data_IF_115151440419
#
_entry.id   IF_115151440419
#
_cell.length_a   1.000
_cell.length_b   1.000
_cell.length_c   1.000
_cell.angle_alpha   90.00
_cell.angle_beta   90.00
_cell.angle_gamma   90.00
#
_symmetry.space_group_name_H-M   'P 1'
#
loop_
_entity.id
_entity.type
_entity.pdbx_description
1 polymer ?
2 non-polymer ?
3 non-polymer ?
4 non-polymer ?
5 water ?
#
# COMPACT_ATOMS: atom_id res chain seq x y z
N UNK A 13 27.52 -15.27 -2.97
CA UNK A 13 27.59 -16.72 -3.08
C UNK A 13 26.52 -17.41 -2.24
N UNK A 14 26.34 -16.93 -1.01
CA UNK A 14 25.35 -17.49 -0.11
C UNK A 14 24.03 -16.73 -0.19
N UNK A 15 23.58 -16.22 0.94
CA UNK A 15 22.29 -15.52 1.00
C UNK A 15 22.39 -14.10 0.45
N UNK A 16 21.49 -13.76 -0.47
CA UNK A 16 21.41 -12.40 -0.98
C UNK A 16 20.18 -11.66 -0.41
N UNK A 17 20.36 -10.40 -0.01
CA UNK A 17 19.24 -9.56 0.42
C UNK A 17 19.15 -8.41 -0.56
N UNK A 18 17.97 -8.21 -1.12
CA UNK A 18 17.75 -7.05 -1.97
C UNK A 18 16.74 -6.13 -1.29
N UNK A 19 17.20 -4.98 -0.81
CA UNK A 19 16.32 -4.00 -0.16
C UNK A 19 15.80 -2.97 -1.17
N UNK A 20 14.51 -2.68 -1.11
CA UNK A 20 13.95 -1.59 -1.88
C UNK A 20 14.03 -0.32 -1.06
N UNK A 21 14.00 0.85 -1.72
CA UNK A 21 14.05 2.08 -0.94
C UNK A 21 12.90 2.21 0.07
N UNK A 22 11.78 1.52 -0.17
CA UNK A 22 10.63 1.62 0.74
C UNK A 22 10.82 0.79 2.02
N UNK A 23 11.93 0.04 2.11
CA UNK A 23 12.24 -0.72 3.29
C UNK A 23 11.89 -2.20 3.25
N UNK A 24 11.15 -2.62 2.23
CA UNK A 24 10.88 -4.03 2.03
C UNK A 24 12.09 -4.69 1.40
N UNK A 25 12.08 -6.02 1.33
CA UNK A 25 13.23 -6.73 0.76
C UNK A 25 12.91 -8.14 0.24
N UNK A 26 13.76 -8.61 -0.66
CA UNK A 26 13.77 -10.00 -1.12
C UNK A 26 15.00 -10.67 -0.54
N UNK A 27 14.85 -11.91 -0.06
CA UNK A 27 15.98 -12.59 0.55
C UNK A 27 15.95 -14.08 0.27
N UNK A 28 17.10 -14.63 -0.08
CA UNK A 28 17.25 -16.07 -0.21
C UNK A 28 18.54 -16.40 -0.94
N UNK A 29 18.74 -17.68 -1.20
CA UNK A 29 19.89 -18.11 -1.99
C UNK A 29 19.60 -18.01 -3.47
N UNK A 30 20.57 -17.54 -4.24
CA UNK A 30 20.41 -17.45 -5.68
C UNK A 30 20.65 -18.82 -6.33
N UNK A 31 20.21 -18.97 -7.57
CA UNK A 31 20.48 -20.20 -8.31
C UNK A 31 21.83 -20.11 -9.04
N UNK A 32 22.18 -21.15 -9.78
CA UNK A 32 23.43 -21.18 -10.54
C UNK A 32 23.61 -19.97 -11.45
N UNK A 33 22.50 -19.37 -11.88
CA UNK A 33 22.53 -18.19 -12.74
C UNK A 33 22.49 -16.87 -11.96
N UNK A 34 22.52 -16.95 -10.63
CA UNK A 34 22.48 -15.76 -9.78
C UNK A 34 21.10 -15.11 -9.67
N UNK A 35 20.06 -15.90 -9.83
CA UNK A 35 18.69 -15.39 -9.81
C UNK A 35 18.00 -15.79 -8.51
N UNK A 36 17.10 -14.94 -8.03
CA UNK A 36 16.30 -15.29 -6.85
C UNK A 36 15.23 -16.31 -7.20
N UNK A 37 15.65 -17.55 -7.44
CA UNK A 37 14.76 -18.62 -7.86
C UNK A 37 14.90 -19.83 -6.94
N UNK A 38 13.79 -20.33 -6.40
CA UNK A 38 13.83 -21.47 -5.50
C UNK A 38 12.58 -21.55 -4.65
N UNK A 39 12.57 -22.49 -3.70
CA UNK A 39 11.40 -22.75 -2.85
C UNK A 39 11.59 -22.18 -1.46
N UNK A 40 12.70 -21.49 -1.26
CA UNK A 40 13.02 -20.98 0.06
C UNK A 40 13.43 -19.52 0.00
N UNK A 41 12.68 -18.77 -0.81
CA UNK A 41 12.88 -17.33 -0.98
C UNK A 41 11.79 -16.61 -0.18
N UNK A 42 12.04 -15.39 0.26
CA UNK A 42 11.03 -14.61 0.97
C UNK A 42 11.02 -13.19 0.49
N UNK A 43 9.83 -12.59 0.44
CA UNK A 43 9.71 -11.12 0.52
C UNK A 43 9.52 -10.77 1.99
N UNK A 44 10.27 -9.79 2.49
CA UNK A 44 10.08 -9.32 3.86
C UNK A 44 9.54 -7.88 3.85
N UNK A 45 8.43 -7.68 4.55
CA UNK A 45 7.79 -6.37 4.61
C UNK A 45 8.68 -5.36 5.36
N UNK A 46 8.36 -4.05 5.24
CA UNK A 46 9.16 -3.00 5.90
C UNK A 46 9.32 -3.12 7.41
N UNK A 47 8.49 -3.93 8.08
CA UNK A 47 8.69 -4.15 9.52
C UNK A 47 9.87 -5.06 9.84
N UNK A 48 10.49 -5.60 8.79
CA UNK A 48 11.58 -6.57 8.92
C UNK A 48 11.19 -7.76 9.79
N UNK A 49 9.92 -8.16 9.70
CA UNK A 49 9.38 -9.24 10.52
C UNK A 49 8.30 -10.05 9.78
N UNK A 50 7.31 -9.36 9.21
CA UNK A 50 6.27 -10.04 8.47
C UNK A 50 6.85 -10.44 7.12
N UNK A 51 6.62 -11.69 6.70
CA UNK A 51 7.24 -12.19 5.48
C UNK A 51 6.33 -13.10 4.65
N UNK A 52 6.59 -13.11 3.35
CA UNK A 52 5.93 -14.03 2.45
C UNK A 52 7.00 -15.02 1.96
N UNK A 53 6.88 -16.27 2.39
CA UNK A 53 7.97 -17.25 2.22
C UNK A 53 7.56 -18.42 1.35
N UNK A 54 8.41 -18.76 0.37
CA UNK A 54 8.11 -19.89 -0.50
C UNK A 54 8.73 -19.82 -1.88
N UNK A 55 7.90 -20.09 -2.89
CA UNK A 55 8.41 -20.26 -4.24
C UNK A 55 8.47 -18.96 -5.03
N UNK A 56 9.68 -18.57 -5.44
CA UNK A 56 9.87 -17.39 -6.26
C UNK A 56 10.64 -17.82 -7.50
N UNK A 57 10.37 -17.18 -8.62
CA UNK A 57 11.15 -17.36 -9.84
C UNK A 57 11.68 -16.00 -10.31
N UNK A 58 13.00 -15.87 -10.35
CA UNK A 58 13.64 -14.61 -10.71
C UNK A 58 13.10 -13.41 -9.91
N UNK A 59 12.89 -13.60 -8.62
CA UNK A 59 12.48 -12.50 -7.76
C UNK A 59 10.97 -12.31 -7.70
N UNK A 60 10.25 -13.05 -8.54
CA UNK A 60 8.80 -12.92 -8.62
C UNK A 60 8.08 -14.00 -7.83
N UNK A 61 7.13 -13.58 -7.02
CA UNK A 61 6.44 -14.48 -6.09
C UNK A 61 5.45 -15.38 -6.83
N UNK A 62 5.66 -16.69 -6.70
CA UNK A 62 4.78 -17.67 -7.29
C UNK A 62 3.84 -18.19 -6.22
N UNK A 63 4.43 -18.52 -5.09
CA UNK A 63 3.67 -19.01 -3.95
C UNK A 63 4.34 -18.62 -2.65
N UNK A 64 3.86 -17.52 -2.04
CA UNK A 64 4.40 -17.05 -0.78
C UNK A 64 3.43 -17.31 0.36
N UNK A 65 3.89 -18.04 1.38
CA UNK A 65 3.07 -18.31 2.55
C UNK A 65 3.46 -17.36 3.66
N UNK A 66 2.47 -16.92 4.44
CA UNK A 66 2.71 -15.97 5.51
C UNK A 66 3.66 -16.55 6.53
N UNK A 67 4.61 -15.73 6.98
CA UNK A 67 5.70 -16.21 7.83
C UNK A 67 6.20 -15.06 8.66
N UNK A 68 7.04 -15.39 9.64
CA UNK A 68 7.66 -14.38 10.49
C UNK A 68 9.18 -14.56 10.42
N UNK A 69 9.90 -13.47 10.19
CA UNK A 69 11.36 -13.50 10.29
C UNK A 69 11.68 -13.53 11.78
N UNK A 70 12.07 -14.70 12.27
CA UNK A 70 12.31 -14.88 13.71
C UNK A 70 13.68 -14.35 14.11
N UNK A 71 14.67 -14.63 13.28
CA UNK A 71 16.04 -14.23 13.58
C UNK A 71 16.91 -14.28 12.35
N UNK A 72 18.04 -13.59 12.41
CA UNK A 72 19.03 -13.64 11.34
C UNK A 72 20.39 -13.84 11.98
N UNK A 73 21.17 -14.74 11.40
CA UNK A 73 22.52 -15.03 11.88
C UNK A 73 23.51 -14.98 10.71
N UNK A 74 24.40 -13.99 10.73
CA UNK A 74 25.33 -13.76 9.62
C UNK A 74 24.62 -13.70 8.26
N UNK A 75 23.52 -12.98 8.24
CA UNK A 75 22.81 -12.75 6.99
C UNK A 75 21.89 -13.89 6.59
N UNK A 76 21.85 -14.96 7.38
CA UNK A 76 21.05 -16.13 7.05
C UNK A 76 19.75 -16.08 7.85
N UNK A 77 18.61 -15.94 7.16
CA UNK A 77 17.35 -15.70 7.88
C UNK A 77 16.73 -16.99 8.41
N UNK A 78 16.11 -16.93 9.57
CA UNK A 78 15.31 -18.05 10.03
C UNK A 78 13.84 -17.67 10.02
N UNK A 79 13.07 -18.36 9.18
CA UNK A 79 11.65 -18.11 9.03
C UNK A 79 10.79 -19.21 9.69
N UNK A 80 9.71 -18.79 10.35
CA UNK A 80 8.67 -19.72 10.78
C UNK A 80 7.37 -19.39 10.06
N UNK A 81 6.71 -20.40 9.49
CA UNK A 81 5.41 -20.17 8.85
C UNK A 81 4.35 -19.82 9.88
N UNK A 82 3.45 -18.91 9.52
CA UNK A 82 2.32 -18.59 10.37
C UNK A 82 1.30 -19.71 10.26
N UNK A 83 0.45 -19.85 11.29
CA UNK A 83 -0.63 -20.84 11.23
C UNK A 83 -1.51 -20.57 10.03
N UNK A 84 -2.18 -21.61 9.54
CA UNK A 84 -3.18 -21.40 8.53
C UNK A 84 -2.67 -21.59 7.12
N UNK A 85 -3.45 -21.09 6.17
CA UNK A 85 -3.21 -21.38 4.77
C UNK A 85 -3.20 -20.14 3.91
N UNK A 86 -2.79 -19.02 4.49
CA UNK A 86 -2.64 -17.77 3.75
C UNK A 86 -1.52 -17.93 2.73
N UNK A 87 -1.85 -17.76 1.45
CA UNK A 87 -0.92 -17.89 0.34
C UNK A 87 -1.08 -16.71 -0.64
N UNK A 88 0.02 -16.25 -1.24
CA UNK A 88 -0.04 -15.08 -2.11
C UNK A 88 0.83 -15.27 -3.34
N UNK A 89 0.50 -14.57 -4.41
CA UNK A 89 1.32 -14.62 -5.61
C UNK A 89 1.37 -13.24 -6.26
N UNK A 90 2.40 -12.99 -7.05
CA UNK A 90 2.50 -11.78 -7.86
C UNK A 90 1.27 -11.72 -8.73
N UNK A 91 0.52 -10.63 -8.60
CA UNK A 91 -0.82 -10.55 -9.17
C UNK A 91 -1.07 -9.11 -9.60
N UNK A 92 -0.16 -8.56 -10.42
CA UNK A 92 -0.24 -7.16 -10.82
C UNK A 92 -1.56 -6.84 -11.55
N UNK A 93 -2.16 -5.70 -11.20
CA UNK A 93 -3.43 -5.32 -11.81
C UNK A 93 -3.23 -4.99 -13.28
N UNK A 94 -4.34 -4.87 -14.01
CA UNK A 94 -4.30 -4.41 -15.39
C UNK A 94 -5.24 -3.21 -15.49
N UNK A 95 -5.56 -2.80 -16.71
CA UNK A 95 -6.50 -1.70 -16.93
C UNK A 95 -7.89 -1.99 -16.37
N UNK A 96 -8.29 -3.26 -16.34
CA UNK A 96 -9.65 -3.61 -15.94
C UNK A 96 -9.75 -4.60 -14.78
N UNK A 97 -8.69 -5.37 -14.54
CA UNK A 97 -8.72 -6.34 -13.45
C UNK A 97 -7.91 -5.79 -12.29
N UNK A 98 -8.59 -5.56 -11.16
CA UNK A 98 -7.93 -5.03 -9.97
C UNK A 98 -7.14 -6.09 -9.21
N UNK A 99 -7.61 -7.34 -9.26
CA UNK A 99 -7.01 -8.42 -8.47
C UNK A 99 -7.63 -9.78 -8.82
N UNK A 100 -6.88 -10.87 -8.71
CA UNK A 100 -7.47 -12.20 -8.89
C UNK A 100 -8.21 -12.61 -7.62
N UNK A 101 -7.92 -11.92 -6.51
CA UNK A 101 -8.63 -12.20 -5.28
C UNK A 101 -8.87 -10.92 -4.49
N UNK A 102 -9.88 -10.18 -4.94
CA UNK A 102 -10.21 -8.88 -4.38
C UNK A 102 -10.51 -8.88 -2.88
N UNK A 103 -10.91 -10.02 -2.35
CA UNK A 103 -11.31 -10.12 -0.94
C UNK A 103 -10.26 -10.79 -0.06
N UNK A 104 -9.07 -11.02 -0.59
CA UNK A 104 -7.96 -11.53 0.22
C UNK A 104 -7.13 -10.35 0.73
N UNK A 105 -7.20 -10.05 2.03
CA UNK A 105 -6.53 -8.86 2.58
C UNK A 105 -5.00 -8.97 2.51
N UNK A 106 -4.31 -7.85 2.61
CA UNK A 106 -2.86 -7.88 2.77
C UNK A 106 -2.57 -8.01 4.27
N UNK A 107 -1.75 -9.01 4.66
CA UNK A 107 -1.59 -9.35 6.09
C UNK A 107 -0.81 -8.30 6.89
N UNK A 108 0.14 -7.61 6.26
CA UNK A 108 0.87 -6.51 6.89
C UNK A 108 -0.08 -5.33 7.15
N UNK A 109 -0.81 -4.97 6.11
CA UNK A 109 -1.84 -3.94 6.21
C UNK A 109 -2.93 -4.28 7.25
N UNK A 110 -3.36 -5.54 7.29
CA UNK A 110 -4.42 -5.96 8.24
C UNK A 110 -4.08 -5.71 9.70
N UNK A 111 -2.78 -5.74 10.01
CA UNK A 111 -2.29 -5.56 11.38
C UNK A 111 -2.14 -4.09 11.76
N UNK A 112 -2.20 -3.19 10.79
CA UNK A 112 -1.89 -1.77 11.02
C UNK A 112 -3.04 -0.78 10.81
N UNK A 113 -3.98 -1.13 9.95
CA UNK A 113 -5.07 -0.21 9.63
C UNK A 113 -6.45 -0.85 9.54
N UNK A 114 -7.47 -0.04 9.72
CA UNK A 114 -8.84 -0.49 9.54
C UNK A 114 -9.68 0.63 8.95
N UNK A 115 -10.80 0.26 8.37
CA UNK A 115 -11.70 1.23 7.79
C UNK A 115 -12.88 1.44 8.74
N UNK A 116 -13.29 2.69 8.89
CA UNK A 116 -14.47 3.05 9.65
C UNK A 116 -14.98 4.40 9.17
N UNK A 117 -16.07 4.88 9.78
CA UNK A 117 -16.61 6.19 9.39
C UNK A 117 -15.58 7.23 9.73
N UNK A 118 -15.26 8.10 8.78
CA UNK A 118 -14.29 9.17 8.98
C UNK A 118 -14.76 10.11 10.07
N UNK A 119 -13.82 10.66 10.84
CA UNK A 119 -14.14 11.68 11.85
C UNK A 119 -14.39 13.04 11.20
N UNK A 120 -13.98 13.17 9.94
CA UNK A 120 -14.23 14.37 9.16
C UNK A 120 -15.68 14.36 8.72
N UNK A 121 -16.41 15.41 9.09
CA UNK A 121 -17.84 15.49 8.82
C UNK A 121 -18.14 15.33 7.34
N UNK A 122 -19.08 14.45 7.03
CA UNK A 122 -19.58 14.25 5.68
C UNK A 122 -18.48 13.86 4.70
N UNK A 123 -17.62 12.95 5.12
CA UNK A 123 -16.43 12.58 4.34
C UNK A 123 -16.39 11.10 4.07
N UNK A 124 -17.53 10.44 4.27
CA UNK A 124 -17.65 9.00 4.09
C UNK A 124 -16.78 8.21 5.05
N UNK A 125 -16.20 7.12 4.54
CA UNK A 125 -15.31 6.28 5.33
C UNK A 125 -13.89 6.83 5.35
N UNK A 126 -13.15 6.48 6.40
CA UNK A 126 -11.75 6.85 6.50
C UNK A 126 -10.89 5.67 6.89
N UNK A 127 -9.59 5.89 6.93
CA UNK A 127 -8.64 4.85 7.33
C UNK A 127 -8.06 5.22 8.69
N UNK A 128 -7.97 4.24 9.58
CA UNK A 128 -7.53 4.48 10.95
C UNK A 128 -6.41 3.52 11.29
N UNK A 129 -5.48 3.96 12.14
CA UNK A 129 -4.39 3.09 12.60
C UNK A 129 -4.88 2.16 13.72
N UNK A 130 -4.44 0.90 13.68
CA UNK A 130 -4.70 -0.04 14.78
C UNK A 130 -3.67 0.12 15.89
N UNK A 131 -2.57 0.84 15.59
CA UNK A 131 -1.38 0.77 16.43
C UNK A 131 -0.70 2.12 16.63
N UNK A 132 0.03 2.25 17.73
CA UNK A 132 0.91 3.39 17.90
C UNK A 132 2.22 3.05 17.18
N UNK A 133 2.65 3.89 16.25
CA UNK A 133 3.90 3.64 15.55
C UNK A 133 4.62 4.95 15.32
N UNK A 134 5.91 4.88 14.99
CA UNK A 134 6.67 6.09 14.81
C UNK A 134 6.58 6.68 13.42
N UNK A 135 7.39 7.72 13.17
CA UNK A 135 7.44 8.41 11.88
C UNK A 135 7.93 7.50 10.76
N UNK A 136 7.53 7.81 9.54
CA UNK A 136 7.99 7.09 8.35
C UNK A 136 7.61 5.61 8.34
N UNK A 137 6.48 5.29 8.96
CA UNK A 137 6.03 3.88 8.96
C UNK A 137 5.06 3.61 7.83
N UNK A 138 5.34 2.59 7.01
CA UNK A 138 4.39 2.14 6.00
C UNK A 138 3.18 1.50 6.69
N UNK A 139 1.99 2.05 6.41
CA UNK A 139 0.78 1.60 7.07
C UNK A 139 -0.16 0.82 6.15
N UNK A 140 -0.22 1.22 4.88
CA UNK A 140 -1.28 0.78 4.00
C UNK A 140 -0.83 0.82 2.54
N UNK A 141 -1.47 0.01 1.70
CA UNK A 141 -1.15 -0.04 0.28
C UNK A 141 -2.24 0.53 -0.64
N UNK A 142 -1.80 1.30 -1.63
CA UNK A 142 -2.71 1.91 -2.58
C UNK A 142 -2.58 1.17 -3.91
N UNK A 143 -3.18 -0.01 -3.99
CA UNK A 143 -3.28 -0.76 -5.25
C UNK A 143 -4.56 -0.37 -5.97
N UNK A 144 -4.58 -0.61 -7.28
CA UNK A 144 -5.79 -0.39 -8.07
C UNK A 144 -5.55 -0.75 -9.53
N UNK A 145 -6.53 -0.45 -10.39
CA UNK A 145 -6.33 -0.64 -11.81
C UNK A 145 -5.35 0.39 -12.32
N UNK A 146 -4.68 0.06 -13.42
CA UNK A 146 -3.67 0.93 -14.01
C UNK A 146 -4.21 1.53 -15.31
N UNK A 147 -4.37 2.85 -15.35
CA UNK A 147 -4.90 3.51 -16.52
C UNK A 147 -4.02 4.69 -16.91
N UNK A 148 -4.25 5.23 -18.11
CA UNK A 148 -3.43 6.32 -18.64
C UNK A 148 -3.88 7.66 -18.07
N UNK A 149 -2.97 8.62 -18.05
CA UNK A 149 -3.28 9.97 -17.63
C UNK A 149 -4.32 10.60 -18.56
N UNK A 150 -4.36 10.15 -19.82
CA UNK A 150 -5.31 10.70 -20.77
C UNK A 150 -6.72 10.30 -20.40
N UNK A 151 -6.91 9.02 -20.10
CA UNK A 151 -8.23 8.57 -19.70
C UNK A 151 -8.76 9.30 -18.46
N UNK A 152 -7.87 9.58 -17.50
CA UNK A 152 -8.27 10.22 -16.26
C UNK A 152 -8.56 11.69 -16.49
N UNK A 153 -7.63 12.35 -17.19
CA UNK A 153 -7.73 13.78 -17.42
C UNK A 153 -8.86 14.12 -18.40
N UNK A 154 -9.30 13.15 -19.19
CA UNK A 154 -10.29 13.41 -20.23
C UNK A 154 -11.69 13.05 -19.81
N UNK A 155 -11.86 12.57 -18.58
CA UNK A 155 -13.19 12.23 -18.10
C UNK A 155 -13.65 13.15 -16.98
N UNK A 156 -14.92 13.01 -16.59
CA UNK A 156 -15.53 13.82 -15.56
C UNK A 156 -14.81 13.65 -14.23
N UNK A 157 -14.39 14.76 -13.64
CA UNK A 157 -13.69 14.77 -12.35
C UNK A 157 -14.35 13.91 -11.27
N UNK A 158 -15.66 13.71 -11.39
CA UNK A 158 -16.42 12.96 -10.39
C UNK A 158 -16.20 11.45 -10.51
N UNK A 159 -15.42 11.05 -11.52
CA UNK A 159 -15.04 9.65 -11.65
C UNK A 159 -13.61 9.44 -11.13
N UNK A 160 -12.98 10.54 -10.69
CA UNK A 160 -11.56 10.52 -10.33
C UNK A 160 -11.28 10.60 -8.83
N UNK A 161 -12.27 10.30 -8.00
CA UNK A 161 -12.11 10.44 -6.56
C UNK A 161 -11.03 9.54 -5.99
N UNK A 162 -10.86 8.35 -6.60
CA UNK A 162 -9.91 7.37 -6.11
C UNK A 162 -8.65 7.26 -6.94
N UNK A 163 -8.45 8.22 -7.85
CA UNK A 163 -7.25 8.20 -8.70
C UNK A 163 -6.01 8.67 -7.93
N UNK A 164 -4.87 8.06 -8.26
CA UNK A 164 -3.61 8.48 -7.69
C UNK A 164 -2.53 8.24 -8.73
N UNK A 165 -1.85 9.30 -9.15
CA UNK A 165 -0.78 9.16 -10.14
C UNK A 165 0.29 8.24 -9.62
N UNK A 166 0.70 7.29 -10.46
CA UNK A 166 1.77 6.37 -10.10
C UNK A 166 3.11 6.84 -10.62
N UNK A 167 3.14 7.17 -11.91
CA UNK A 167 4.36 7.64 -12.56
C UNK A 167 4.00 8.44 -13.80
N UNK A 168 4.99 8.73 -14.65
CA UNK A 168 4.76 9.51 -15.86
C UNK A 168 3.72 8.85 -16.76
N UNK A 169 3.64 7.51 -16.70
CA UNK A 169 2.81 6.76 -17.64
C UNK A 169 1.47 6.26 -17.09
N UNK A 170 1.36 6.13 -15.77
CA UNK A 170 0.26 5.36 -15.17
C UNK A 170 -0.44 6.08 -14.02
N UNK A 171 -1.75 5.93 -13.95
CA UNK A 171 -2.55 6.38 -12.83
C UNK A 171 -3.25 5.19 -12.24
N UNK A 172 -3.16 5.03 -10.92
CA UNK A 172 -3.86 3.97 -10.23
C UNK A 172 -5.27 4.41 -9.89
N UNK A 173 -6.24 3.50 -10.00
CA UNK A 173 -7.61 3.87 -9.68
C UNK A 173 -8.32 2.73 -8.96
N UNK A 174 -9.29 3.08 -8.13
CA UNK A 174 -10.12 2.09 -7.47
C UNK A 174 -11.57 2.47 -7.78
N UNK A 175 -12.04 2.07 -8.97
CA UNK A 175 -13.36 2.48 -9.47
C UNK A 175 -14.47 1.63 -8.87
N UNK A 176 -15.70 2.14 -8.89
CA UNK A 176 -16.88 1.36 -8.51
C UNK A 176 -16.86 0.03 -9.27
N UNK A 177 -17.25 -1.07 -8.59
CA UNK A 177 -17.77 -1.12 -7.22
C UNK A 177 -16.67 -1.43 -6.21
N UNK A 178 -15.41 -1.32 -6.61
CA UNK A 178 -14.32 -1.71 -5.72
C UNK A 178 -14.05 -0.68 -4.63
N UNK A 179 -14.74 0.46 -4.72
CA UNK A 179 -14.62 1.50 -3.70
C UNK A 179 -15.36 1.12 -2.42
N UNK A 180 -15.99 -0.06 -2.44
CA UNK A 180 -16.67 -0.62 -1.28
C UNK A 180 -15.87 -1.77 -0.73
N UNK A 181 -15.63 -1.76 0.56
CA UNK A 181 -14.84 -2.81 1.22
C UNK A 181 -15.46 -4.22 1.05
N UNK A 182 -16.78 -4.32 0.88
CA UNK A 182 -17.39 -5.65 0.71
C UNK A 182 -17.05 -6.26 -0.65
N UNK A 183 -16.56 -5.45 -1.56
CA UNK A 183 -16.19 -5.88 -2.90
C UNK A 183 -14.68 -5.95 -3.08
N UNK A 184 -13.95 -5.06 -2.40
CA UNK A 184 -12.50 -5.04 -2.53
C UNK A 184 -11.85 -4.66 -1.22
N UNK A 185 -10.99 -5.55 -0.69
CA UNK A 185 -10.26 -5.25 0.52
C UNK A 185 -8.82 -5.79 0.49
N UNK A 186 -8.31 -6.11 -0.69
CA UNK A 186 -6.94 -6.59 -0.82
C UNK A 186 -5.94 -5.49 -0.39
N UNK A 187 -6.30 -4.24 -0.64
CA UNK A 187 -5.57 -3.08 -0.11
C UNK A 187 -6.59 -1.99 0.29
N UNK A 188 -6.16 -1.01 1.10
CA UNK A 188 -7.10 -0.02 1.67
C UNK A 188 -6.67 1.44 1.56
N UNK A 189 -5.58 1.70 0.85
CA UNK A 189 -5.01 3.04 0.79
C UNK A 189 -6.00 4.07 0.26
N UNK A 190 -6.91 3.61 -0.59
CA UNK A 190 -7.93 4.48 -1.17
C UNK A 190 -8.99 4.94 -0.15
N UNK A 191 -8.93 4.44 1.07
CA UNK A 191 -9.91 4.83 2.08
C UNK A 191 -9.40 6.00 2.95
N UNK A 192 -8.18 6.44 2.71
CA UNK A 192 -7.64 7.56 3.47
C UNK A 192 -8.18 8.89 2.95
N UNK A 193 -8.77 9.67 3.84
CA UNK A 193 -9.30 10.97 3.47
C UNK A 193 -8.20 12.05 3.44
N UNK A 194 -8.53 13.16 2.80
CA UNK A 194 -7.64 14.29 2.66
C UNK A 194 -7.58 15.21 3.88
N UNK A 195 -6.41 15.80 4.14
CA UNK A 195 -6.27 16.92 5.08
C UNK A 195 -5.05 17.80 4.79
N UNK A 196 -5.13 19.06 5.23
CA UNK A 196 -4.03 20.01 5.06
C UNK A 196 -3.08 19.98 6.24
N UNK A 197 -3.45 19.25 7.28
CA UNK A 197 -2.50 18.88 8.31
C UNK A 197 -2.44 17.35 8.40
N UNK A 198 -2.02 16.70 7.30
CA UNK A 198 -2.08 15.23 7.26
C UNK A 198 -1.06 14.65 8.21
N UNK A 199 -1.28 13.41 8.66
CA UNK A 199 -0.23 12.72 9.36
C UNK A 199 0.50 11.72 8.44
N UNK A 200 0.07 11.62 7.18
CA UNK A 200 0.69 10.68 6.24
C UNK A 200 0.94 11.28 4.85
N UNK A 201 1.75 10.57 4.06
CA UNK A 201 1.97 10.86 2.65
C UNK A 201 1.81 9.59 1.79
N UNK A 202 1.47 9.78 0.52
CA UNK A 202 1.64 8.73 -0.47
C UNK A 202 3.11 8.61 -0.83
N UNK A 203 3.59 7.38 -1.00
CA UNK A 203 5.00 7.14 -1.27
C UNK A 203 5.10 5.94 -2.21
N UNK A 204 6.16 5.88 -3.02
CA UNK A 204 6.40 4.71 -3.86
C UNK A 204 6.52 3.42 -3.05
N UNK A 205 5.98 2.32 -3.57
CA UNK A 205 6.15 1.02 -2.92
C UNK A 205 6.28 -0.10 -3.96
N UNK A 206 7.20 -1.04 -3.74
CA UNK A 206 7.30 -2.23 -4.60
C UNK A 206 6.79 -3.46 -3.82
N UNK A 207 5.61 -3.93 -4.20
CA UNK A 207 4.88 -4.93 -3.44
C UNK A 207 4.99 -6.30 -4.14
N UNK A 208 5.22 -7.37 -3.36
CA UNK A 208 5.43 -8.69 -3.97
C UNK A 208 4.18 -9.24 -4.68
N UNK A 209 3.02 -8.78 -4.23
CA UNK A 209 1.75 -9.17 -4.81
C UNK A 209 1.28 -8.15 -5.86
N UNK A 210 1.25 -6.87 -5.47
CA UNK A 210 0.64 -5.85 -6.32
C UNK A 210 1.60 -5.25 -7.36
N UNK A 211 2.90 -5.54 -7.25
CA UNK A 211 3.88 -4.88 -8.10
C UNK A 211 4.11 -3.45 -7.68
N UNK A 212 4.53 -2.58 -8.63
CA UNK A 212 4.81 -1.17 -8.33
C UNK A 212 3.53 -0.38 -8.09
N UNK A 213 3.40 0.20 -6.91
CA UNK A 213 2.18 0.92 -6.56
C UNK A 213 2.60 2.06 -5.65
N UNK A 214 1.65 2.63 -4.91
CA UNK A 214 2.03 3.55 -3.87
C UNK A 214 1.54 3.02 -2.52
N UNK A 215 2.07 3.58 -1.44
CA UNK A 215 1.69 3.18 -0.10
C UNK A 215 1.39 4.44 0.71
N UNK A 216 0.77 4.25 1.87
CA UNK A 216 0.58 5.34 2.81
C UNK A 216 1.66 5.22 3.89
N UNK A 217 2.39 6.30 4.12
CA UNK A 217 3.50 6.28 5.08
C UNK A 217 3.35 7.46 6.07
N UNK A 218 3.46 7.19 7.37
CA UNK A 218 3.26 8.26 8.34
C UNK A 218 4.37 9.29 8.22
N UNK A 219 4.03 10.56 8.43
CA UNK A 219 5.04 11.62 8.49
C UNK A 219 5.63 11.74 9.88
N UNK A 220 4.90 11.21 10.85
CA UNK A 220 5.27 11.34 12.26
C UNK A 220 4.55 10.26 13.05
N UNK A 221 4.87 10.13 14.34
CA UNK A 221 4.25 9.11 15.17
C UNK A 221 2.74 9.28 15.17
N UNK A 222 2.01 8.17 15.14
CA UNK A 222 0.57 8.23 15.26
C UNK A 222 0.14 7.29 16.37
N UNK A 223 -1.08 7.52 16.87
CA UNK A 223 -1.64 6.76 17.99
C UNK A 223 -2.58 5.68 17.49
N UNK A 224 -2.85 4.69 18.33
CA UNK A 224 -3.91 3.73 18.02
C UNK A 224 -5.24 4.45 17.82
N UNK A 225 -5.97 4.03 16.81
CA UNK A 225 -7.25 4.63 16.42
C UNK A 225 -7.20 6.08 15.95
N UNK A 226 -6.01 6.61 15.74
CA UNK A 226 -5.92 7.89 15.08
C UNK A 226 -6.29 7.75 13.59
N UNK A 227 -7.09 8.68 13.07
CA UNK A 227 -7.39 8.65 11.65
C UNK A 227 -6.15 9.04 10.81
N UNK A 228 -5.94 8.31 9.71
CA UNK A 228 -4.82 8.56 8.82
C UNK A 228 -5.31 9.39 7.64
N UNK A 229 -4.63 10.50 7.39
CA UNK A 229 -5.00 11.38 6.31
C UNK A 229 -3.78 11.76 5.49
N UNK A 230 -4.03 12.21 4.26
CA UNK A 230 -2.97 12.56 3.34
C UNK A 230 -3.41 13.81 2.55
N UNK A 231 -2.47 14.70 2.24
CA UNK A 231 -2.78 15.82 1.35
C UNK A 231 -2.95 15.31 -0.06
N UNK A 232 -4.16 15.46 -0.60
CA UNK A 232 -4.42 15.10 -1.97
C UNK A 232 -3.76 16.12 -2.91
N UNK A 233 -3.63 17.35 -2.43
CA UNK A 233 -3.20 18.46 -3.29
C UNK A 233 -1.70 18.58 -3.49
N UNK A 236 -2.91 22.83 -7.01
CA UNK A 236 -3.85 21.96 -6.31
C UNK A 236 -5.27 22.08 -6.87
N UNK A 237 -5.49 21.49 -8.05
CA UNK A 237 -6.83 21.42 -8.66
C UNK A 237 -7.09 19.98 -9.15
N UNK A 238 -8.30 19.47 -8.88
CA UNK A 238 -8.63 18.07 -9.20
C UNK A 238 -8.49 17.74 -10.70
N UNK A 239 -8.14 16.50 -11.01
CA UNK A 239 -7.87 16.09 -12.39
C UNK A 239 -9.12 15.63 -13.14
N UNK A 240 -9.23 16.00 -14.42
CA UNK A 240 -10.33 15.56 -15.26
C UNK A 240 -11.11 16.71 -15.90
N UNK A 241 -12.40 16.47 -16.15
CA UNK A 241 -13.32 17.50 -16.62
C UNK A 241 -12.84 18.34 -17.80
N UNK A 247 -13.50 20.62 -5.22
CA UNK A 247 -14.78 20.59 -4.50
C UNK A 247 -14.77 21.55 -3.31
N UNK A 248 -15.96 21.87 -2.81
CA UNK A 248 -16.10 22.90 -1.79
C UNK A 248 -15.46 22.50 -0.48
N UNK A 249 -15.53 21.20 -0.17
CA UNK A 249 -14.99 20.69 1.09
C UNK A 249 -13.48 20.91 1.17
N UNK A 250 -12.84 20.89 0.01
CA UNK A 250 -11.44 21.25 -0.13
C UNK A 250 -11.28 22.76 0.15
N UNK A 251 -12.08 23.55 -0.55
CA UNK A 251 -12.04 25.00 -0.44
C UNK A 251 -12.27 25.50 0.99
N UNK A 252 -13.19 24.85 1.69
CA UNK A 252 -13.48 25.21 3.08
C UNK A 252 -12.27 25.01 3.97
N UNK A 253 -11.67 23.82 3.90
CA UNK A 253 -10.54 23.51 4.76
C UNK A 253 -9.28 24.28 4.33
N UNK A 254 -9.20 24.61 3.03
CA UNK A 254 -8.06 25.37 2.54
C UNK A 254 -8.03 26.73 3.21
N UNK A 255 -9.18 27.39 3.26
CA UNK A 255 -9.30 28.71 3.88
C UNK A 255 -8.96 28.67 5.37
N UNK A 256 -9.58 27.72 6.08
CA UNK A 256 -9.36 27.55 7.51
C UNK A 256 -7.88 27.32 7.81
N UNK A 257 -7.26 26.48 7.00
CA UNK A 257 -5.82 26.19 7.14
C UNK A 257 -4.98 27.45 6.94
N UNK A 258 -5.38 28.28 5.98
CA UNK A 258 -4.73 29.56 5.72
C UNK A 258 -4.84 30.52 6.89
N UNK A 259 -6.02 30.58 7.52
CA UNK A 259 -6.28 31.49 8.64
C UNK A 259 -5.35 31.24 9.83
N UNK A 260 -5.01 29.97 10.04
CA UNK A 260 -4.15 29.52 11.14
C UNK A 260 -2.72 30.11 11.04
N UNK A 261 -2.38 30.59 9.85
CA UNK A 261 -1.06 31.16 9.57
C UNK A 261 -0.97 32.66 9.86
N UNK A 262 -2.11 33.34 10.03
CA UNK A 262 -2.09 34.78 10.31
C UNK A 262 -2.98 35.16 11.50
N UNK A 263 -2.75 36.36 12.02
CA UNK A 263 -3.53 36.94 13.12
C UNK A 263 -5.05 36.74 12.97
X LIG B 1 -14.08 8.83 1.88
X LIG B 1 -13.68 7.88 0.86
X LIG B 1 -14.57 6.65 0.93
X LIG B 1 -15.45 6.60 1.78
X LIG B 1 -14.43 5.70 0.15
X LIG B 1 -12.21 7.48 1.00
X LIG B 1 -11.25 8.48 0.38
X LIG B 1 -11.44 8.51 -1.42
X LIG B 1 -9.72 8.50 -2.01
X LIG B 1 -11.69 10.30 -1.68
X LIG B 1 -13.12 10.76 -1.46
X LIG B 1 -13.38 10.89 -0.07
X LIG B 1 -13.35 12.13 -2.08
X LIG B 1 -13.85 12.02 -3.39
X LIG B 1 -14.36 12.75 -1.14
X LIG B 1 -15.63 12.30 -1.53
X LIG B 1 -14.05 12.11 0.19
X LIG B 1 -13.17 12.97 0.99
X LIG B 1 -11.81 12.86 1.09
X LIG B 1 -11.35 13.83 1.92
X LIG B 1 -12.41 14.58 2.33
X LIG B 1 -12.52 15.68 3.17
X LIG B 1 -11.45 16.21 3.73
X LIG B 1 -13.76 16.23 3.41
X LIG B 1 -14.88 15.69 2.83
X LIG B 1 -14.77 14.59 2.00
X LIG B 1 -13.55 14.04 1.75
X LIG C 1 -6.18 10.74 -4.69
X LIG C 1 -8.04 11.98 -5.65
X LIG C 1 -7.57 11.14 -4.47
X LIG C 1 -5.80 9.70 -3.72
X LIG C 1 -5.36 11.94 -4.50
X LIG C 1 -5.64 12.92 -5.64
X LIG C 1 -7.13 13.17 -5.84
X LIG C 1 -7.63 14.39 -6.20
X LIG C 1 -9.11 14.60 -6.41
X LIG C 1 -9.79 13.94 -7.42
X LIG C 1 -11.16 14.13 -7.62
X LIG C 1 -11.84 15.01 -6.80
X LIG C 1 -11.15 15.70 -5.80
X LIG C 1 -9.79 15.51 -5.61
X LIG C 1 -9.13 16.27 -4.51
X LIG C 1 -7.90 16.80 -4.53
X LIG C 1 -6.92 16.72 -5.62
X LIG C 1 -6.75 15.59 -6.41
X LIG C 1 -5.79 15.59 -7.43
X LIG C 1 -4.97 16.69 -7.64
X LIG C 1 -5.13 17.81 -6.83
X LIG C 1 -6.09 17.82 -5.83
X LIG D 1 -2.36 32.13 15.07
X LIG D 1 -3.86 32.43 14.98
X LIG D 1 -1.80 32.48 16.44
X LIG D 1 -1.66 32.91 13.96
X LIG D 1 -2.14 30.68 14.85
X LIG D 1 -4.35 32.00 13.72
X LIG D 1 -2.61 31.91 17.46
X LIG D 1 -0.28 32.62 13.98
#
# INVERSE_FOLDING_TARGET
GSSGSSGKDNIRHGVCWIYYPDGGSLVGEVNEDGEMTGEKIAYVYPDERTALYGKFIDGEMIEGKLATLMSTEEGRPHFELMPGNSVYHFDKSTSSCISTNALLPDPYESERVYVAESLISSAGEGLFSKVAVGPNTVMSFYNGVRITHQEVDSRDWALNGNTLSLDEETVIDVPEPYNHVSKYCASLGHKANHSFTPNCIYDMFVHPRFGPIKCIRTLRAVEADEELTVAYGXXXXXXXXXXXXXPEWYQVELKAFQATQQK
SAM N CA C O OXT CB CG SD CE C5' C4' O4' C3' O3' C2' O2' C1' N9 C8 N7 C5 C6 N6 N1 C2 N3 C4
C7H N C17 C18 C21 C19 C20 C16 C5 C13 C4 C3 C2 C1 C12 C11 C10 C15 C14 C6 C7 C8 C9
TRS C C1 C2 C3 N O1 O2 O3
#
